data_IF_629639517062
#
_entry.id   IF_629639517062
#
_cell.length_a   1.000
_cell.length_b   1.000
_cell.length_c   1.000
_cell.angle_alpha   90.00
_cell.angle_beta   90.00
_cell.angle_gamma   90.00
#
_symmetry.space_group_name_H-M   'P 1'
#
loop_
_entity.id
_entity.type
_entity.pdbx_description
1 polymer ?
#
# COMPACT_ATOMS: atom_id res chain seq x y z
N UNK A 1 -28.00 -10.52 27.43
CA UNK A 1 -28.18 -10.55 25.78
C UNK A 1 -26.96 -11.15 24.64
N UNK A 2 -27.43 -12.74 25.17
CA UNK A 2 -26.13 -13.35 24.44
C UNK A 2 -26.76 -14.80 23.96
N UNK A 3 -28.10 -14.86 23.27
CA UNK A 3 -28.97 -16.48 22.45
C UNK A 3 -29.23 -16.26 21.32
N UNK A 4 -28.52 -15.40 20.73
CA UNK A 4 -29.06 -15.28 18.99
C UNK A 4 -28.32 -15.71 17.96
N UNK A 5 -27.20 -16.41 18.35
CA UNK A 5 -26.00 -16.92 17.26
C UNK A 5 -25.72 -18.24 16.76
N UNK A 6 -26.86 -19.14 17.74
CA UNK A 6 -26.54 -20.63 17.16
C UNK A 6 -27.92 -21.24 16.16
N UNK A 7 -28.43 -20.20 15.49
CA UNK A 7 -29.36 -20.31 14.18
C UNK A 7 -28.84 -19.77 13.18
N UNK A 8 -27.85 -20.57 12.58
CA UNK A 8 -27.89 -20.44 10.85
C UNK A 8 -26.63 -21.11 9.99
N UNK A 9 -26.91 -22.52 10.83
CA UNK A 9 -25.95 -23.99 10.03
C UNK A 9 -26.66 -24.37 9.31
N UNK A 10 -26.79 -24.05 8.43
CA UNK A 10 -27.85 -24.94 6.82
C UNK A 10 -27.75 -24.28 5.73
N UNK A 11 -26.77 -24.23 4.99
CA UNK A 11 -26.11 -24.00 3.80
C UNK A 11 -24.82 -24.58 2.89
N UNK A 12 -25.57 -25.66 2.89
CA UNK A 12 -24.64 -26.50 2.55
C UNK A 12 -23.96 -26.31 0.85
N UNK A 13 -22.56 -26.34 0.51
CA UNK A 13 -21.79 -26.50 -0.35
C UNK A 13 -21.24 -27.53 -0.28
N UNK A 14 -21.22 -29.01 -0.83
CA UNK A 14 -20.56 -29.80 -0.72
C UNK A 14 -19.69 -29.75 -2.01
N UNK A 15 -17.94 -29.30 -1.63
CA UNK A 15 -16.94 -29.71 -1.99
C UNK A 15 -15.37 -29.26 -1.40
N UNK A 16 -15.45 -29.84 -0.21
CA UNK A 16 -14.20 -29.80 0.45
C UNK A 16 -13.93 -30.28 1.93
N UNK A 17 -14.42 -31.84 2.00
CA UNK A 17 -13.84 -32.69 2.49
C UNK A 17 -13.70 -33.68 2.00
N UNK A 18 -12.74 -33.84 1.56
CA UNK A 18 -11.34 -35.33 1.10
C UNK A 18 -10.13 -34.05 1.43
N UNK A 19 -9.04 -35.35 1.82
CA UNK A 19 -7.86 -34.55 2.14
C UNK A 19 -7.56 -34.35 3.85
N UNK A 20 -7.77 -34.52 4.46
CA UNK A 20 -7.36 -34.76 6.08
C UNK A 20 -7.82 -35.72 6.85
N UNK A 21 -7.70 -36.87 6.11
CA UNK A 21 -7.74 -38.07 7.03
C UNK A 21 -6.97 -39.76 6.45
N UNK A 22 -5.69 -39.44 6.71
CA UNK A 22 -4.53 -41.16 6.29
C UNK A 22 -3.71 -41.13 6.72
N UNK A 23 -3.56 -42.11 8.28
CA UNK A 23 -2.77 -43.08 8.48
C UNK A 23 -1.39 -42.49 9.01
N UNK A 24 -1.49 -42.11 10.51
CA UNK A 24 -0.25 -42.54 11.23
C UNK A 24 -0.08 -44.12 11.50
N UNK A 25 0.92 -44.64 11.07
CA UNK A 25 1.28 -46.22 11.80
C UNK A 25 2.18 -46.13 11.08
N UNK A 26 3.66 -46.61 11.46
CA UNK A 26 4.82 -47.22 11.35
C UNK A 26 5.88 -47.27 11.58
N UNK A 27 6.06 -47.59 12.80
CA UNK A 27 7.22 -47.89 13.96
C UNK A 27 8.94 -48.86 12.98
N UNK A 28 9.24 -48.62 13.25
CA UNK A 28 10.81 -49.29 13.33
C UNK A 28 12.30 -49.03 12.65
N UNK A 29 13.13 -48.46 13.63
CA UNK A 29 14.53 -49.08 13.27
C UNK A 29 15.98 -48.44 12.44
N UNK A 30 16.74 -48.29 13.27
CA UNK A 30 18.52 -48.53 12.32
C UNK A 30 18.88 -47.19 11.89
N UNK A 31 20.02 -46.19 11.92
CA UNK A 31 20.92 -46.84 12.67
C UNK A 31 22.06 -46.65 11.77
N UNK A 32 23.16 -45.32 12.30
CA UNK A 32 24.34 -45.44 11.86
C UNK A 32 24.84 -44.87 10.74
N UNK A 33 25.63 -43.67 10.50
CA UNK A 33 26.74 -43.20 10.05
C UNK A 33 27.28 -43.12 8.70
N UNK A 34 27.85 -42.59 8.61
CA UNK A 34 29.02 -41.80 7.72
C UNK A 34 28.75 -41.07 6.52
N UNK A 35 29.36 -39.94 6.30
CA UNK A 35 30.83 -39.43 5.39
C UNK A 35 29.97 -39.36 3.91
N UNK A 36 30.09 -37.66 3.53
CA UNK A 36 29.79 -37.52 2.12
C UNK A 36 30.45 -37.65 1.14
N UNK A 37 29.90 -37.24 -0.31
CA UNK A 37 30.33 -37.67 -1.72
C UNK A 37 29.35 -36.49 -2.59
N UNK A 38 29.97 -35.27 -2.47
CA UNK A 38 30.03 -34.28 -3.66
C UNK A 38 30.35 -35.25 -4.75
N UNK A 39 29.84 -34.55 -6.16
CA UNK A 39 30.30 -35.02 -7.62
C UNK A 39 29.59 -36.54 -8.01
N UNK A 40 28.89 -36.13 -8.51
CA UNK A 40 28.69 -36.41 -10.23
C UNK A 40 27.56 -36.48 -10.55
N UNK A 41 26.96 -36.24 -12.06
CA UNK A 41 25.84 -36.86 -12.96
C UNK A 41 25.19 -35.51 -12.68
N UNK A 42 24.74 -34.75 -14.02
CA UNK A 42 25.24 -34.77 -15.49
C UNK A 42 24.39 -33.96 -16.57
N UNK A 43 25.15 -32.86 -17.12
CA UNK A 43 24.42 -33.17 -18.47
C UNK A 43 23.53 -33.06 -18.86
N UNK A 44 22.12 -32.12 -18.45
CA UNK A 44 21.19 -31.50 -19.24
C UNK A 44 21.03 -30.27 -19.35
N UNK A 45 21.47 -29.21 -19.72
CA UNK A 45 21.36 -27.63 -19.65
C UNK A 45 21.60 -26.89 -21.03
N UNK A 46 21.87 -27.86 -21.97
CA UNK A 46 22.34 -27.10 -23.51
C UNK A 46 21.16 -26.93 -24.39
N UNK A 47 19.90 -27.23 -24.00
CA UNK A 47 18.95 -27.62 -25.04
C UNK A 47 17.53 -27.20 -24.70
N UNK A 48 17.75 -25.99 -23.34
CA UNK A 48 16.40 -25.28 -23.62
C UNK A 48 16.75 -23.43 -24.01
N UNK A 49 17.63 -23.19 -24.70
CA UNK A 49 17.29 -22.09 -25.30
C UNK A 49 17.38 -21.65 -26.99
N UNK A 50 16.45 -22.62 -27.47
CA UNK A 50 15.81 -22.25 -28.62
C UNK A 50 14.07 -22.21 -28.77
N UNK A 51 13.50 -22.04 -27.57
CA UNK A 51 12.08 -21.62 -27.60
C UNK A 51 11.55 -20.59 -26.84
N UNK A 52 12.46 -19.89 -27.01
CA UNK A 52 12.69 -18.14 -26.74
C UNK A 52 12.45 -16.70 -27.02
N UNK A 53 12.36 -17.43 -28.71
CA UNK A 53 12.03 -16.12 -29.75
C UNK A 53 11.06 -16.17 -30.51
N UNK A 54 9.92 -16.28 -29.71
CA UNK A 54 8.51 -15.75 -30.03
C UNK A 54 7.87 -14.97 -28.79
N UNK A 55 8.24 -13.98 -28.84
CA UNK A 55 7.17 -12.96 -27.97
C UNK A 55 7.17 -12.08 -29.21
N UNK A 56 6.26 -11.83 -29.60
CA UNK A 56 6.14 -10.57 -30.39
C UNK A 56 5.73 -9.31 -29.43
N UNK A 57 6.11 -7.87 -29.57
CA UNK A 57 5.46 -6.91 -28.83
C UNK A 57 4.18 -6.81 -28.99
N UNK A 58 3.41 -6.56 -29.02
CA UNK A 58 1.84 -6.12 -29.53
C UNK A 58 1.79 -4.61 -29.09
N UNK A 59 1.77 -3.41 -30.37
CA UNK A 59 1.61 -2.35 -29.92
C UNK A 59 0.40 -1.73 -29.66
N UNK A 60 0.66 -0.72 -28.32
CA UNK A 60 -0.19 0.23 -28.57
C UNK A 60 -1.83 0.49 -28.42
N UNK A 61 -2.37 -0.30 -27.31
CA UNK A 61 -3.96 0.16 -27.12
C UNK A 61 -4.34 1.45 -26.32
N UNK A 62 -3.40 2.40 -26.84
CA UNK A 62 -4.23 3.43 -26.28
C UNK A 62 -4.65 4.40 -27.60
N UNK A 63 -4.72 4.25 -28.71
CA UNK A 63 -5.40 5.20 -29.88
C UNK A 63 -6.11 5.03 -30.48
N UNK A 64 -7.13 4.52 -29.96
CA UNK A 64 -8.55 3.63 -30.21
C UNK A 64 -9.10 4.57 -29.66
N UNK A 65 -9.00 5.21 -28.03
CA UNK A 65 -9.99 6.10 -27.75
C UNK A 65 -9.67 7.44 -28.32
N UNK A 66 -8.90 7.97 -28.76
CA UNK A 66 -8.98 8.90 -29.23
C UNK A 66 -9.25 9.91 -30.82
N UNK A 67 -8.87 8.41 -31.57
CA UNK A 67 -9.70 8.22 -32.93
C UNK A 67 -11.21 8.10 -32.93
N UNK A 68 -11.86 7.17 -32.11
CA UNK A 68 -13.58 7.47 -31.78
C UNK A 68 -14.23 9.07 -31.40
N UNK A 69 -13.39 9.75 -30.33
CA UNK A 69 -14.06 10.75 -30.04
C UNK A 69 -13.67 11.73 -31.32
N UNK A 70 -12.67 12.18 -31.98
CA UNK A 70 -12.66 13.15 -33.58
C UNK A 70 -13.72 12.76 -34.04
N UNK A 71 -14.12 11.39 -34.51
CA UNK A 71 -15.43 11.44 -35.41
C UNK A 71 -16.57 11.59 -35.47
N UNK A 72 -17.04 11.71 -34.20
CA UNK A 72 -18.12 12.44 -33.17
C UNK A 72 -17.95 13.93 -33.32
N UNK A 73 -17.15 14.79 -33.70
CA UNK A 73 -17.26 16.10 -34.24
C UNK A 73 -17.42 16.41 -35.12
N UNK A 74 -16.71 15.17 -36.36
CA UNK A 74 -16.85 15.08 -37.88
C UNK A 74 -18.63 14.92 -38.27
N UNK A 75 -19.00 13.98 -37.43
CA UNK A 75 -20.30 13.85 -37.56
C UNK A 75 -21.64 15.17 -37.61
N UNK A 76 -21.03 16.17 -37.23
CA UNK A 76 -22.35 17.04 -36.65
C UNK A 76 -21.95 18.67 -37.39
N UNK A 77 -21.35 18.26 -38.62
CA UNK A 77 -21.24 19.67 -39.38
C UNK A 77 -21.22 19.39 -40.97
N UNK A 78 -22.91 19.08 -41.21
CA UNK A 78 -23.02 19.69 -42.18
C UNK A 78 -24.29 19.91 -42.95
N UNK A 79 -25.08 20.63 -42.90
CA UNK A 79 -26.48 20.92 -43.43
C UNK A 79 -26.94 21.90 -44.19
N UNK A 80 -25.82 22.01 -45.33
CA UNK A 80 -25.86 22.99 -46.14
C UNK A 80 -25.35 21.92 -48.32
N UNK A 81 -25.75 20.60 -48.03
CA UNK A 81 -25.82 19.77 -49.30
C UNK A 81 -26.42 19.46 -49.57
N UNK A 82 -27.57 19.41 -49.40
CA UNK A 82 -28.77 18.61 -50.26
C UNK A 82 -30.29 19.85 -50.42
N UNK A 83 -29.39 20.65 -51.13
CA UNK A 83 -30.63 21.77 -51.50
C UNK A 83 -30.34 20.61 -52.88
N UNK A 84 -31.49 20.76 -53.68
CA UNK A 84 -31.73 19.99 -55.42
C UNK A 84 -32.14 18.95 -55.40
N UNK A 85 -32.87 18.25 -54.94
CA UNK A 85 -33.63 16.98 -55.31
C UNK A 85 -35.18 16.57 -55.27
N UNK A 86 -35.74 17.62 -54.44
CA UNK A 86 -37.14 17.80 -53.78
C UNK A 86 -37.84 18.75 -54.06
N UNK A 87 -37.86 19.13 -55.10
CA UNK A 87 -39.12 19.83 -56.12
C UNK A 87 -40.04 19.36 -57.33
N UNK A 88 -40.67 18.05 -56.04
CA UNK A 88 -41.78 17.85 -57.20
C UNK A 88 -42.43 15.96 -56.42
N UNK A 89 -43.28 17.12 -55.47
CA UNK A 89 -44.55 16.35 -54.78
C UNK A 89 -44.95 17.50 -53.69
N UNK A 90 -45.99 17.80 -53.89
CA UNK A 90 -47.26 18.29 -53.08
C UNK A 90 -48.89 17.83 -53.14
N UNK A 91 -49.78 17.76 -52.13
CA UNK A 91 -49.07 17.43 -50.60
C UNK A 91 -50.55 16.43 -50.16
N UNK A 92 -49.99 16.04 -48.95
CA UNK A 92 -51.15 15.29 -48.50
C UNK A 92 -50.76 14.67 -46.96
N UNK A 93 -51.59 15.17 -45.87
CA UNK A 93 -51.58 14.44 -45.06
C UNK A 93 -50.50 13.78 -44.19
N UNK A 94 -49.49 14.50 -43.17
CA UNK A 94 -49.84 13.94 -41.81
C UNK A 94 -50.43 15.19 -41.05
N UNK A 95 -51.43 14.54 -39.92
CA UNK A 95 -52.07 15.11 -39.03
C UNK A 95 -50.84 15.13 -38.46
N UNK A 96 -50.65 17.00 -37.62
CA UNK A 96 -51.17 17.43 -36.25
C UNK A 96 -50.72 16.26 -35.17
N UNK A 97 -48.86 16.46 -35.10
CA UNK A 97 -48.20 16.07 -33.97
C UNK A 97 -48.02 17.25 -33.01
N UNK A 98 -48.97 18.11 -32.78
CA UNK A 98 -48.95 18.75 -31.67
C UNK A 98 -48.82 18.33 -30.29
N UNK A 99 -47.62 17.84 -29.95
CA UNK A 99 -47.35 17.00 -28.65
C UNK A 99 -45.75 17.08 -28.68
N UNK A 100 -45.12 17.21 -28.99
CA UNK A 100 -43.93 18.10 -27.88
C UNK A 100 -44.03 18.95 -27.10
N UNK A 101 -44.48 18.74 -26.12
CA UNK A 101 -44.65 19.50 -24.88
C UNK A 101 -42.97 19.86 -24.39
N UNK A 102 -42.14 20.63 -25.12
CA UNK A 102 -41.11 21.01 -23.77
C UNK A 102 -41.20 21.71 -23.21
N UNK A 103 -41.26 20.88 -21.87
CA UNK A 103 -41.47 21.52 -20.47
C UNK A 103 -40.84 22.06 -20.35
N UNK A 104 -40.51 24.15 -20.45
CA UNK A 104 -39.57 24.81 -19.72
C UNK A 104 -39.55 24.55 -18.39
N UNK A 105 -38.33 23.51 -17.71
CA UNK A 105 -37.94 23.01 -15.99
C UNK A 105 -37.57 25.11 -15.89
N UNK A 106 -38.31 25.48 -15.24
CA UNK A 106 -38.44 26.64 -14.95
C UNK A 106 -37.57 25.90 -13.08
N UNK A 107 -36.03 25.99 -13.26
CA UNK A 107 -35.40 26.01 -11.98
C UNK A 107 -36.24 27.28 -11.37
N UNK A 108 -36.90 27.34 -10.16
CA UNK A 108 -37.33 28.28 -9.68
C UNK A 108 -35.77 28.56 -9.12
N UNK A 109 -34.84 29.65 -8.87
CA UNK A 109 -33.29 29.92 -8.26
C UNK A 109 -33.84 30.15 -6.64
N UNK A 110 -34.04 29.13 -6.25
CA UNK A 110 -34.00 29.14 -4.69
C UNK A 110 -32.03 29.71 -4.48
N UNK A 111 -32.12 30.36 -3.59
CA UNK A 111 -30.80 31.44 -3.25
C UNK A 111 -29.78 30.17 -2.37
N UNK A 112 -30.34 29.27 -2.37
CA UNK A 112 -29.49 28.19 -1.99
C UNK A 112 -28.08 27.60 -2.69
N UNK A 113 -27.22 27.36 -2.44
CA UNK A 113 -25.93 27.41 -3.34
C UNK A 113 -26.43 25.72 -3.97
N UNK A 114 -26.38 25.31 -5.05
CA UNK A 114 -26.51 24.12 -5.75
C UNK A 114 -25.70 22.89 -5.14
N UNK A 115 -25.09 23.42 -4.65
CA UNK A 115 -24.18 22.35 -4.09
C UNK A 115 -24.44 21.62 -2.42
N UNK A 116 -25.19 22.72 -1.58
CA UNK A 116 -25.29 21.93 -0.68
C UNK A 116 -25.85 21.25 -0.67
N UNK A 117 -26.50 20.22 -1.06
CA UNK A 117 -27.59 19.03 -1.20
C UNK A 117 -26.32 18.09 -1.40
N UNK A 118 -25.45 18.12 -2.20
CA UNK A 118 -24.52 17.08 -2.77
C UNK A 118 -23.53 16.95 -1.38
N UNK A 119 -23.00 18.35 -0.96
CA UNK A 119 -22.41 18.17 0.22
C UNK A 119 -22.65 17.97 1.66
N UNK A 120 -24.36 17.99 1.66
CA UNK A 120 -24.97 17.04 2.84
C UNK A 120 -24.79 15.37 2.57
N UNK A 121 -25.44 15.02 1.33
CA UNK A 121 -25.21 13.89 0.83
C UNK A 121 -23.50 13.54 0.92
N UNK A 122 -22.17 14.18 0.84
CA UNK A 122 -21.31 13.33 1.11
C UNK A 122 -21.17 13.38 2.54
N UNK A 123 -21.38 13.96 3.50
CA UNK A 123 -21.31 13.89 4.84
C UNK A 123 -21.75 12.66 5.53
N UNK A 124 -22.95 12.15 4.68
CA UNK A 124 -23.67 10.43 4.92
C UNK A 124 -23.05 9.58 4.17
N UNK A 125 -21.82 9.47 3.71
CA UNK A 125 -21.00 8.36 3.02
C UNK A 125 -20.26 8.26 3.88
N UNK A 126 -20.28 6.46 4.27
CA UNK A 126 -19.63 5.92 5.27
C UNK A 126 -18.17 5.73 3.97
N UNK A 127 -17.21 5.60 4.98
CA UNK A 127 -15.77 5.51 4.65
C UNK A 127 -15.60 4.08 5.21
N UNK A 128 -15.20 3.54 3.73
CA UNK A 128 -14.47 2.08 3.66
C UNK A 128 -13.37 2.20 5.02
N UNK A 129 -13.84 0.97 5.62
CA UNK A 129 -12.68 0.14 6.41
C UNK A 129 -11.04 0.22 5.32
N UNK A 130 -10.11 0.68 6.31
CA UNK A 130 -8.80 0.23 5.24
C UNK A 130 -8.31 -0.04 6.14
N UNK A 131 -7.82 0.31 7.42
CA UNK A 131 -5.98 -0.44 8.57
C UNK A 131 -6.63 -1.11 8.73
N UNK A 132 -7.72 -1.40 9.17
CA UNK A 132 -8.58 -2.81 10.10
C UNK A 132 -8.31 -3.79 9.40
N UNK A 133 -8.85 -3.70 7.66
CA UNK A 133 -9.11 -4.45 7.00
C UNK A 133 -7.87 -5.37 6.04
N UNK A 134 -7.15 -4.69 6.07
CA UNK A 134 -5.60 -4.82 4.93
C UNK A 134 -4.64 -5.33 5.70
N UNK A 135 -4.26 -6.18 4.85
CA UNK A 135 -3.34 -7.35 5.35
C UNK A 135 -1.91 -6.64 6.11
N UNK A 136 -1.57 -7.06 7.04
CA UNK A 136 -0.13 -6.45 7.29
C UNK A 136 0.89 -6.92 6.56
N UNK A 137 1.93 -5.67 5.57
CA UNK A 137 3.17 -6.30 4.49
C UNK A 137 4.01 -5.46 5.37
N UNK A 138 5.44 -5.68 4.97
CA UNK A 138 6.62 -5.27 5.05
C UNK A 138 6.90 -3.51 5.14
N UNK A 139 6.34 -3.64 3.61
CA UNK A 139 6.45 -2.59 3.06
C UNK A 139 5.39 -1.50 3.65
N UNK A 140 4.33 -1.46 4.23
CA UNK A 140 3.72 0.13 4.69
C UNK A 140 3.79 -0.03 6.07
N UNK A 141 4.05 -0.86 6.64
CA UNK A 141 4.91 -1.27 7.95
C UNK A 141 5.71 -0.95 8.38
N UNK A 142 6.81 -0.56 7.62
CA UNK A 142 8.35 -0.47 7.14
C UNK A 142 8.22 1.30 7.22
N UNK A 143 7.17 1.49 6.13
CA UNK A 143 7.28 3.02 5.78
C UNK A 143 6.56 4.09 7.45
N UNK A 144 5.33 3.31 8.08
CA UNK A 144 5.15 3.76 9.11
C UNK A 144 6.14 3.89 10.25
N UNK A 145 6.92 2.64 10.45
CA UNK A 145 7.98 2.41 11.69
C UNK A 145 8.89 4.04 11.34
N UNK A 146 9.14 4.40 9.99
CA UNK A 146 10.01 5.61 9.59
C UNK A 146 9.44 6.31 9.91
N UNK A 147 8.13 7.05 9.79
CA UNK A 147 7.39 8.10 10.51
C UNK A 147 7.98 7.92 12.23
N UNK A 148 7.08 6.96 12.43
CA UNK A 148 6.85 6.51 14.25
C UNK A 148 8.48 7.49 14.53
N UNK A 149 10.02 6.72 14.25
CA UNK A 149 11.11 6.82 15.04
C UNK A 149 11.45 8.36 14.38
N UNK A 150 11.24 9.05 12.93
CA UNK A 150 11.39 10.04 12.84
C UNK A 150 10.58 11.31 13.88
N UNK A 151 9.70 11.08 14.44
CA UNK A 151 8.78 11.68 15.29
C UNK A 151 9.63 11.63 16.92
N UNK A 152 9.56 10.36 16.74
CA UNK A 152 10.31 10.43 18.39
C UNK A 152 11.48 10.81 17.98
N UNK A 153 12.52 10.88 17.15
CA UNK A 153 14.26 11.30 17.52
C UNK A 153 13.64 12.51 17.71
N UNK A 154 13.11 13.36 16.64
CA UNK A 154 12.73 14.80 16.50
C UNK A 154 12.67 15.13 17.94
N UNK A 155 11.39 14.77 18.19
CA UNK A 155 10.38 14.67 19.92
C UNK A 155 11.15 14.87 20.80
N UNK A 156 12.44 13.43 20.71
CA UNK A 156 13.31 13.49 21.89
C UNK A 156 14.30 14.79 21.66
N UNK A 157 14.96 15.21 20.26
CA UNK A 157 16.02 16.10 20.51
C UNK A 157 15.45 17.74 21.17
N UNK A 158 14.24 17.84 20.56
CA UNK A 158 13.51 19.04 20.85
C UNK A 158 12.86 19.04 22.17
N UNK A 159 12.29 18.59 22.97
CA UNK A 159 12.08 18.39 24.39
C UNK A 159 13.32 18.88 24.91
N UNK A 160 14.48 17.54 24.42
CA UNK A 160 15.81 17.76 25.44
C UNK A 160 16.21 19.06 25.62
N UNK A 161 16.76 19.72 24.47
CA UNK A 161 17.28 21.14 23.71
C UNK A 161 16.30 21.95 24.61
N UNK A 162 14.53 21.74 24.63
CA UNK A 162 13.78 23.12 25.65
C UNK A 162 14.14 23.09 27.05
N UNK A 163 14.62 21.80 27.33
CA UNK A 163 14.70 21.16 28.79
C UNK A 163 15.96 21.57 29.52
N UNK A 164 16.70 21.33 28.35
CA UNK A 164 18.38 22.06 28.93
C UNK A 164 18.12 23.55 29.10
N UNK A 165 17.48 24.59 27.96
CA UNK A 165 17.41 25.96 28.33
C UNK A 165 16.76 26.06 28.79
N UNK A 166 15.29 25.58 29.81
CA UNK A 166 14.70 25.93 30.78
C UNK A 166 15.38 25.43 31.93
N UNK A 167 16.29 24.54 32.15
CA UNK A 167 16.98 23.85 33.56
C UNK A 167 17.71 24.89 34.29
N UNK A 168 17.68 26.04 33.96
CA UNK A 168 18.57 27.29 34.65
C UNK A 168 17.68 27.77 35.61
N UNK A 169 16.15 28.45 34.71
CA UNK A 169 15.06 28.49 35.48
C UNK A 169 14.52 27.84 36.30
N UNK A 170 14.43 26.67 36.39
CA UNK A 170 13.42 25.79 36.85
C UNK A 170 14.07 24.83 38.14
N UNK A 171 15.56 25.39 38.02
CA UNK A 171 16.43 24.30 38.89
C UNK A 171 16.95 23.12 38.81
N UNK A 172 16.79 22.58 37.70
CA UNK A 172 17.15 21.92 37.33
C UNK A 172 18.62 21.43 36.90
N UNK A 173 18.74 20.24 37.10
CA UNK A 173 20.04 19.83 37.10
C UNK A 173 20.74 18.72 35.56
N UNK A 174 20.57 19.28 34.92
CA UNK A 174 21.06 18.99 33.23
C UNK A 174 22.42 18.70 32.67
N UNK A 175 23.49 19.12 33.11
CA UNK A 175 24.30 19.37 33.06
C UNK A 175 25.44 17.64 33.09
N UNK A 176 26.30 17.86 31.84
CA UNK A 176 26.91 16.64 32.33
C UNK A 176 27.17 15.30 33.20
N UNK A 177 27.52 16.29 33.85
CA UNK A 177 28.04 15.58 35.26
C UNK A 177 26.74 14.50 36.40
N UNK A 178 25.29 15.44 35.95
CA UNK A 178 24.28 14.90 36.90
C UNK A 178 24.11 13.42 35.86
N UNK A 179 24.16 13.86 34.67
CA UNK A 179 23.56 12.76 33.57
C UNK A 179 24.33 11.66 33.57
N UNK A 180 26.23 11.73 33.92
CA UNK A 180 26.81 10.61 34.18
C UNK A 180 26.85 10.04 35.57
N UNK A 181 26.68 10.66 36.32
CA UNK A 181 25.92 10.01 37.60
C UNK A 181 24.70 8.91 37.74
N UNK A 182 23.41 9.74 37.20
CA UNK A 182 22.40 9.01 37.07
C UNK A 182 22.46 7.74 36.26
N UNK A 183 23.26 8.14 35.21
CA UNK A 183 23.55 6.71 34.38
C UNK A 183 24.36 5.71 35.07
N UNK A 184 25.54 6.08 35.91
CA UNK A 184 26.16 5.87 36.38
C UNK A 184 25.36 4.64 37.94
N UNK A 185 24.71 4.89 38.35
CA UNK A 185 23.78 4.61 39.22
C UNK A 185 23.27 3.63 38.79
N UNK A 186 22.74 3.73 37.70
CA UNK A 186 21.71 2.21 37.36
C UNK A 186 22.51 0.82 37.32
N UNK A 187 21.42 -0.45 37.21
CA UNK A 187 22.15 -1.32 37.03
C UNK A 187 22.49 -1.90 35.97
N UNK A 188 23.63 -2.99 35.24
CA UNK A 188 23.85 -3.17 34.08
C UNK A 188 23.08 -3.35 32.90
N UNK A 189 21.76 -4.01 33.08
CA UNK A 189 20.28 -4.62 32.54
C UNK A 189 19.79 -3.13 32.48
N UNK A 190 19.67 -2.13 33.16
CA UNK A 190 18.95 -1.11 32.77
C UNK A 190 19.95 -0.30 32.21
N UNK A 191 21.03 -0.22 32.04
CA UNK A 191 22.03 0.61 30.53
C UNK A 191 22.12 0.40 29.63
N UNK A 192 22.02 -1.36 29.57
CA UNK A 192 21.79 -1.73 28.06
C UNK A 192 20.46 -1.31 27.48
N UNK A 193 19.49 -1.58 28.65
CA UNK A 193 17.99 -1.29 28.01
C UNK A 193 17.77 0.11 27.14
N UNK A 194 18.16 1.24 28.25
CA UNK A 194 18.17 2.20 27.85
C UNK A 194 18.90 2.67 26.62
N UNK A 195 20.40 2.30 26.65
CA UNK A 195 21.14 2.27 25.07
C UNK A 195 20.55 1.56 24.21
N UNK A 196 19.61 0.73 24.71
CA UNK A 196 18.76 -0.38 23.02
C UNK A 196 17.87 0.63 22.60
N UNK A 197 16.69 0.91 23.55
CA UNK A 197 15.79 1.60 23.55
C UNK A 197 15.91 3.50 22.26
N UNK A 198 17.11 4.07 22.80
CA UNK A 198 17.49 5.18 22.11
C UNK A 198 18.46 4.64 20.68
N UNK A 199 19.15 3.80 20.40
CA UNK A 199 19.91 3.73 19.64
C UNK A 199 19.00 2.89 18.76
N UNK A 200 18.33 1.68 18.47
CA UNK A 200 17.15 1.11 17.70
C UNK A 200 16.47 2.25 17.16
N UNK A 201 15.83 3.22 17.78
CA UNK A 201 14.81 3.81 16.82
C UNK A 201 16.17 4.54 15.27
N UNK A 202 16.99 5.62 16.11
CA UNK A 202 18.22 5.83 15.33
C UNK A 202 18.79 5.12 14.29
N UNK A 203 19.23 4.26 14.47
CA UNK A 203 19.51 3.10 13.60
C UNK A 203 18.80 2.54 12.66
N UNK A 204 17.45 2.30 13.12
CA UNK A 204 16.00 2.24 12.06
C UNK A 204 15.95 3.21 11.10
N UNK A 205 15.74 4.57 12.11
CA UNK A 205 15.90 5.69 11.00
C UNK A 205 16.75 6.04 9.98
N UNK A 206 17.95 5.96 10.13
CA UNK A 206 19.30 6.15 9.43
C UNK A 206 18.96 5.06 8.68
N UNK A 207 18.95 3.59 8.91
CA UNK A 207 19.22 2.83 7.48
C UNK A 207 17.77 2.83 6.35
N UNK A 208 17.17 2.69 7.33
CA UNK A 208 15.19 2.81 6.08
C UNK A 208 15.72 4.42 5.70
N UNK A 209 16.53 5.19 5.84
CA UNK A 209 16.03 6.79 5.27
C UNK A 209 17.31 6.61 4.09
N UNK A 210 18.21 5.57 3.94
CA UNK A 210 19.23 5.35 3.27
C UNK A 210 18.39 4.66 2.17
N UNK A 211 17.87 3.44 2.54
CA UNK A 211 17.22 2.68 1.56
C UNK A 211 15.96 3.64 0.87
N UNK A 212 15.18 4.87 1.93
CA UNK A 212 13.96 5.75 0.93
C UNK A 212 15.05 6.35 -0.54
N UNK A 213 16.39 7.09 -0.18
CA UNK A 213 17.06 7.56 -0.87
C UNK A 213 17.30 6.58 -1.98
N UNK A 214 17.24 5.62 -1.76
CA UNK A 214 17.81 4.46 -2.97
C UNK A 214 16.39 4.38 -3.92
N UNK A 215 15.32 4.77 -2.93
CA UNK A 215 13.90 4.61 -3.75
C UNK A 215 13.76 5.69 -4.36
N UNK A 216 14.06 7.07 -4.16
CA UNK A 216 14.19 7.92 -4.78
C UNK A 216 14.94 8.24 -5.79
N UNK A 217 16.09 7.64 -5.96
CA UNK A 217 16.99 7.45 -7.33
C UNK A 217 16.11 6.33 -8.27
N UNK A 218 15.28 5.83 -8.18
CA UNK A 218 14.23 4.78 -9.01
C UNK A 218 14.73 3.60 -9.06
N UNK A 219 15.54 3.68 -8.40
CA UNK A 219 15.92 2.00 -7.75
C UNK A 219 15.55 0.73 -6.90
N UNK A 220 15.39 0.25 -7.29
CA UNK A 220 15.00 -1.31 -5.86
C UNK A 220 13.45 -1.36 -6.00
N UNK A 221 12.68 -0.58 -6.72
CA UNK A 221 11.29 -0.50 -6.93
C UNK A 221 10.23 -2.00 -6.98
N UNK A 222 10.94 -2.60 -7.50
CA UNK A 222 10.36 -4.38 -7.22
C UNK A 222 9.81 -4.83 -6.69
N UNK A 223 8.48 -5.53 -6.72
CA UNK A 223 8.02 -6.37 -4.99
C UNK A 223 8.98 -7.22 -4.45
N UNK A 224 10.05 -8.16 -4.77
CA UNK A 224 10.83 -8.72 -4.35
C UNK A 224 12.36 -7.88 -3.95
N UNK A 225 12.53 -7.00 -4.66
CA UNK A 225 13.39 -5.95 -4.06
C UNK A 225 13.10 -4.92 -3.10
N UNK A 226 11.53 -4.86 -2.82
CA UNK A 226 11.87 -3.93 -1.59
C UNK A 226 11.41 -5.10 -0.25
N UNK A 227 10.83 -6.00 -0.37
CA UNK A 227 10.69 -6.95 0.68
C UNK A 227 12.30 -7.65 1.20
N UNK A 228 13.05 -7.95 0.04
CA UNK A 228 14.60 -7.99 0.44
C UNK A 228 14.82 -6.73 1.40
N UNK A 229 14.82 -5.82 0.86
CA UNK A 229 15.62 -4.99 1.38
C UNK A 229 14.96 -3.94 2.58
N UNK A 230 13.57 -4.30 2.87
CA UNK A 230 12.73 -4.54 4.17
C UNK A 230 13.50 -5.33 5.35
N UNK A 231 13.72 -6.48 4.63
CA UNK A 231 14.28 -7.22 6.07
C UNK A 231 15.95 -6.93 6.31
N UNK A 232 16.26 -6.60 4.93
CA UNK A 232 18.05 -6.08 5.41
C UNK A 232 18.28 -5.05 6.41
N UNK A 233 16.84 -3.92 6.32
CA UNK A 233 17.06 -2.66 7.15
C UNK A 233 16.44 -3.24 8.72
N UNK A 234 16.15 -4.25 8.13
CA UNK A 234 15.43 -4.41 10.09
C UNK A 234 16.64 -5.61 10.71
N UNK A 235 17.16 -6.05 9.70
CA UNK A 235 18.42 -6.82 10.82
C UNK A 235 19.65 -5.79 10.68
N UNK A 236 20.07 -5.05 9.96
CA UNK A 236 21.54 -4.26 10.08
C UNK A 236 20.60 -2.82 11.45
N UNK A 237 19.61 -2.43 11.48
CA UNK A 237 19.33 -1.92 12.04
C UNK A 237 19.45 -2.85 13.69
N UNK A 238 18.95 -3.47 13.84
CA UNK A 238 19.18 -4.73 14.93
C UNK A 238 20.06 -5.03 15.64
N UNK A 239 21.00 -5.73 14.87
CA UNK A 239 22.49 -5.55 14.93
C UNK A 239 23.45 -4.28 15.66
N UNK A 240 23.27 -3.02 14.29
CA UNK A 240 23.92 -2.50 14.57
C UNK A 240 22.95 -1.55 16.61
N UNK A 241 22.54 -1.56 16.52
CA UNK A 241 21.81 -0.87 17.88
C UNK A 241 22.19 -1.69 18.99
N UNK A 242 22.54 -3.17 18.97
CA UNK A 242 23.22 -4.02 20.11
C UNK A 242 24.45 -3.93 20.08
N UNK A 243 25.16 -3.34 18.93
CA UNK A 243 26.58 -3.27 18.63
C UNK A 243 26.53 -1.78 19.71
N UNK A 244 26.05 -1.00 19.25
CA UNK A 244 25.85 0.77 19.99
C UNK A 244 25.71 0.36 21.51
N UNK A 245 24.83 -0.40 21.55
CA UNK A 245 24.28 -0.64 23.22
C UNK A 245 25.71 -1.69 24.29
N UNK A 246 26.17 -2.40 23.56
CA UNK A 246 27.56 -2.35 24.69
C UNK A 246 28.71 -1.88 24.00
N UNK A 247 28.96 -1.11 23.10
CA UNK A 247 30.05 -0.14 23.17
C UNK A 247 29.91 1.15 24.65
#
# INVERSE_FOLDING_TARGET
MTRDMEEQKSGGCHQCRIVVAAIGSRESRDGSQTRGSSFRLFAIESLTLQRLLRRRPTPIMFSQKIAQQSLRRLAVQQPLSMEWSMMRASPAAIALGKGIQARPVTSTPNAEDPNAILAKQRLNRPVSPHLSVYRPQIGWIGSSLHRITGVALSGTLYLWATAYLASPALGWHLESASMVAAMGALPLAAKVLLKTTLALPFTYHCMNGVRHLVWDTGRALTNPAIIKSGWTVVGLSVTSALALAFL
#
